data_IF_110167096270
#
_entry.id   IF_110167096270
#
_cell.length_a   1.000
_cell.length_b   1.000
_cell.length_c   1.000
_cell.angle_alpha   90.00
_cell.angle_beta   90.00
_cell.angle_gamma   90.00
#
_symmetry.space_group_name_H-M   'P 1'
#
loop_
_entity.id
_entity.type
_entity.pdbx_description
1 polymer ?
#
# COMPACT_ATOMS: atom_id res chain seq x y z
N UNK A 1 0.61 14.02 -51.89
CA UNK A 1 1.31 13.76 -52.70
C UNK A 1 1.29 12.34 -53.24
N UNK A 2 0.99 11.75 -54.71
CA UNK A 2 1.07 10.42 -55.39
C UNK A 2 1.83 10.07 -55.23
N UNK A 3 2.03 8.50 -55.40
CA UNK A 3 3.27 8.01 -55.52
C UNK A 3 2.70 7.07 -56.35
N UNK A 4 2.63 6.31 -57.72
CA UNK A 4 1.97 5.27 -58.57
C UNK A 4 3.37 4.52 -58.45
N UNK A 5 3.33 3.13 -58.53
CA UNK A 5 4.73 1.92 -58.51
C UNK A 5 3.97 0.74 -59.15
N UNK A 6 4.48 0.94 -60.37
CA UNK A 6 4.30 -0.11 -61.42
C UNK A 6 4.91 -1.64 -61.50
N UNK A 7 4.65 -2.69 -60.63
CA UNK A 7 5.19 -3.97 -60.71
C UNK A 7 5.12 -5.09 -61.77
N UNK A 8 5.45 -5.21 -63.15
CA UNK A 8 5.39 -6.33 -64.05
C UNK A 8 5.09 -7.81 -63.36
N UNK A 9 4.50 -8.60 -64.11
CA UNK A 9 4.19 -10.05 -63.86
C UNK A 9 4.52 -10.56 -63.75
N UNK A 10 4.91 -11.76 -62.52
CA UNK A 10 5.91 -13.12 -62.84
C UNK A 10 5.31 -14.15 -62.23
N UNK A 11 4.44 -14.96 -62.74
CA UNK A 11 4.22 -16.70 -62.27
C UNK A 11 5.57 -16.66 -61.00
N UNK A 12 5.70 -17.53 -60.10
CA UNK A 12 4.38 -18.53 -59.48
C UNK A 12 5.09 -19.17 -58.14
N UNK A 13 4.41 -19.41 -56.81
CA UNK A 13 4.25 -20.26 -55.86
C UNK A 13 5.26 -20.31 -55.09
N UNK A 14 4.70 -19.92 -53.58
CA UNK A 14 4.64 -20.50 -52.50
C UNK A 14 3.31 -20.02 -51.33
N UNK A 15 2.43 -20.60 -51.13
CA UNK A 15 1.40 -19.92 -50.03
C UNK A 15 2.35 -19.68 -48.58
N UNK A 16 3.17 -18.86 -48.55
CA UNK A 16 3.64 -18.54 -47.27
C UNK A 16 2.02 -17.58 -46.66
N UNK A 17 1.43 -18.43 -45.44
CA UNK A 17 0.60 -17.74 -44.82
C UNK A 17 1.51 -16.77 -43.95
N UNK A 18 1.60 -15.67 -44.22
CA UNK A 18 2.12 -14.62 -43.07
C UNK A 18 1.07 -14.45 -42.62
N UNK A 19 1.29 -14.70 -40.99
CA UNK A 19 0.49 -14.38 -40.11
C UNK A 19 1.07 -12.99 -39.54
N UNK A 20 0.28 -11.89 -40.03
CA UNK A 20 0.39 -10.54 -39.96
C UNK A 20 -0.53 -10.27 -38.60
N UNK A 21 0.14 -10.77 -37.38
CA UNK A 21 0.03 -10.68 -35.93
C UNK A 21 -0.68 -9.07 -35.76
N UNK A 22 -2.01 -8.80 -36.09
CA UNK A 22 -1.77 -7.36 -36.03
C UNK A 22 -1.98 -6.87 -34.61
N UNK A 23 -1.06 -6.04 -34.25
CA UNK A 23 -0.47 -5.33 -33.12
C UNK A 23 -2.07 -4.26 -32.75
N UNK A 24 -2.86 -5.06 -32.67
CA UNK A 24 -4.02 -3.65 -31.96
C UNK A 24 -3.58 -2.79 -31.23
N UNK A 25 -3.66 -1.55 -30.97
CA UNK A 25 -2.73 -1.35 -29.82
C UNK A 25 -4.30 -1.60 -28.47
N UNK A 26 -3.86 -1.89 -27.81
CA UNK A 26 -4.79 -2.00 -26.40
C UNK A 26 -4.72 -0.58 -25.89
N UNK A 27 -6.21 -0.57 -26.06
CA UNK A 27 -6.84 0.69 -25.52
C UNK A 27 -6.91 0.61 -23.99
N UNK A 28 -5.54 0.89 -22.97
CA UNK A 28 -5.57 1.06 -21.67
C UNK A 28 -6.28 1.63 -21.08
N UNK A 29 -7.45 0.43 -20.84
CA UNK A 29 -8.29 0.98 -20.18
C UNK A 29 -8.02 1.78 -18.42
N UNK A 30 -7.98 2.48 -18.11
CA UNK A 30 -8.11 2.71 -16.40
C UNK A 30 -8.05 1.99 -15.43
N UNK A 31 -7.71 0.75 -14.73
CA UNK A 31 -8.23 -0.20 -13.83
C UNK A 31 -7.97 0.15 -12.39
N UNK A 32 -9.30 0.35 -11.83
CA UNK A 32 -8.86 0.25 -10.42
C UNK A 32 -8.59 -1.13 -9.69
N UNK A 33 -7.84 -0.95 -8.88
CA UNK A 33 -7.86 -2.70 -8.02
C UNK A 33 -7.63 -2.20 -6.50
N UNK A 34 -8.34 -2.45 -5.85
CA UNK A 34 -8.43 -2.43 -4.19
C UNK A 34 -7.71 -3.46 -3.50
N UNK A 35 -7.21 -3.33 -2.22
CA UNK A 35 -6.65 -4.17 -1.59
C UNK A 35 -7.19 -3.91 -0.08
N UNK A 36 -7.65 -4.84 0.38
CA UNK A 36 -7.91 -4.97 1.91
C UNK A 36 -6.84 -5.53 2.63
N UNK A 37 -6.92 -5.24 3.60
CA UNK A 37 -6.19 -6.32 5.27
C UNK A 37 -6.39 -8.05 4.65
N UNK A 38 -5.78 -8.52 4.88
CA UNK A 38 -5.66 -9.84 4.47
C UNK A 38 -5.05 -11.15 5.49
N UNK A 39 -4.49 -10.70 6.35
CA UNK A 39 -3.46 -10.86 7.41
C UNK A 39 -1.91 -11.69 6.98
N UNK A 40 -1.80 -11.06 5.35
CA UNK A 40 -0.55 -11.93 4.61
C UNK A 40 -0.22 -10.78 3.00
N UNK A 41 0.71 -11.33 3.08
CA UNK A 41 1.58 -10.00 1.82
C UNK A 41 0.43 -10.26 0.67
N UNK A 42 0.16 -9.27 -0.23
CA UNK A 42 -0.60 -9.77 -1.13
C UNK A 42 -0.04 -9.12 -2.56
N UNK A 43 -0.02 -9.23 -3.66
CA UNK A 43 0.77 -9.13 -5.04
C UNK A 43 -0.13 -8.08 -6.12
N UNK A 44 0.36 -7.40 -6.79
CA UNK A 44 -0.02 -6.59 -7.79
C UNK A 44 1.08 -6.41 -9.05
N UNK A 45 0.47 -6.85 -10.43
CA UNK A 45 0.99 -6.97 -11.41
C UNK A 45 0.90 -5.91 -11.98
N UNK A 46 2.23 -5.19 -12.64
CA UNK A 46 1.85 -3.85 -13.61
C UNK A 46 1.51 -4.39 -14.85
N UNK A 47 0.14 -3.68 -15.07
CA UNK A 47 -0.15 -4.48 -16.69
C UNK A 47 0.84 -4.05 -17.89
N UNK A 48 1.01 -4.64 -18.89
CA UNK A 48 1.98 -4.37 -19.94
C UNK A 48 1.19 -3.42 -20.69
N UNK A 49 2.85 -2.23 -20.68
CA UNK A 49 2.47 -0.50 -21.79
C UNK A 49 1.92 -0.30 -20.64
N UNK A 50 2.19 -0.22 -18.97
CA UNK A 50 2.01 0.21 -18.24
C UNK A 50 3.33 1.10 -17.30
N UNK A 51 4.08 2.01 -17.60
CA UNK A 51 5.15 3.08 -17.06
C UNK A 51 5.15 3.80 -15.37
N UNK A 52 3.53 4.11 -15.67
CA UNK A 52 3.01 4.87 -14.39
C UNK A 52 1.58 4.43 -13.87
N UNK A 53 2.08 4.27 -12.64
CA UNK A 53 0.72 4.14 -11.89
C UNK A 53 0.69 5.18 -10.63
N UNK A 54 -1.38 5.53 -10.52
CA UNK A 54 -1.69 5.59 -9.65
C UNK A 54 -2.19 5.00 -8.08
N UNK A 55 -1.32 5.61 -6.89
CA UNK A 55 -1.27 4.69 -6.15
C UNK A 55 -2.04 5.58 -4.81
N UNK A 56 -3.06 5.62 -3.94
CA UNK A 56 -3.62 5.73 -2.67
C UNK A 56 -3.55 4.71 -1.65
N UNK A 57 -2.52 5.36 -0.87
CA UNK A 57 -2.94 3.97 0.57
C UNK A 57 -3.41 4.83 1.61
N UNK A 58 -3.35 3.69 2.43
CA UNK A 58 -4.35 4.49 3.76
C UNK A 58 -3.66 3.26 4.91
N UNK A 59 -3.13 3.77 5.63
CA UNK A 59 -2.41 3.28 7.40
C UNK A 59 -3.41 3.10 8.17
N UNK A 60 -3.18 2.05 8.79
CA UNK A 60 -4.11 1.96 9.67
C UNK A 60 -4.88 2.45 11.07
N UNK A 61 -5.79 2.68 10.93
CA UNK A 61 -6.40 3.49 12.95
C UNK A 61 -5.77 2.53 13.71
N UNK A 62 -5.29 3.18 14.65
CA UNK A 62 -4.99 2.67 15.92
C UNK A 62 -6.51 2.20 16.96
N UNK A 63 -6.19 1.23 17.71
CA UNK A 63 -7.04 1.09 18.65
C UNK A 63 -7.18 1.85 20.00
N UNK A 64 -8.95 1.92 19.79
CA UNK A 64 -9.47 2.44 21.11
C UNK A 64 -9.33 2.01 22.53
N UNK A 65 -9.32 2.38 23.50
CA UNK A 65 -10.17 1.89 24.47
C UNK A 65 -11.42 1.47 24.39
N UNK A 66 -11.75 0.85 24.94
CA UNK A 66 -13.12 -0.21 25.44
C UNK A 66 -14.69 1.14 25.78
N UNK A 67 -13.99 2.05 26.39
CA UNK A 67 -15.42 3.61 26.78
C UNK A 67 -15.03 4.05 25.59
N UNK A 68 -14.15 4.54 24.72
CA UNK A 68 -14.45 5.30 23.89
C UNK A 68 -14.63 5.43 22.40
N UNK A 69 -15.50 6.42 21.47
CA UNK A 69 -15.66 6.04 20.09
C UNK A 69 -14.95 5.99 19.00
N UNK A 70 -13.83 7.27 19.62
CA UNK A 70 -12.99 7.78 18.71
C UNK A 70 -11.30 7.03 18.63
N UNK A 71 -11.25 7.10 17.33
CA UNK A 71 -9.70 6.48 17.17
C UNK A 71 -8.91 7.46 16.15
N UNK A 72 -7.69 7.39 16.62
CA UNK A 72 -6.45 7.93 15.63
C UNK A 72 -6.53 6.99 14.41
N UNK A 73 -6.33 7.76 13.02
CA UNK A 73 -6.45 7.41 11.76
C UNK A 73 -4.82 7.70 11.95
N UNK A 74 -4.38 6.38 10.68
CA UNK A 74 -3.21 6.01 9.96
C UNK A 74 -3.10 7.09 8.66
N UNK A 75 -1.59 7.24 7.80
CA UNK A 75 -1.73 8.49 7.31
C UNK A 75 -2.53 7.84 5.75
N UNK A 76 -2.50 9.29 5.04
CA UNK A 76 -3.15 8.60 3.74
C UNK A 76 -2.19 9.36 2.43
N UNK A 77 -1.32 7.94 2.08
CA UNK A 77 -0.46 9.11 1.23
C UNK A 77 -1.04 8.56 -0.62
N UNK A 78 -0.39 9.64 -1.32
CA UNK A 78 -1.21 10.01 -2.81
C UNK A 78 0.02 9.75 -3.35
N UNK A 79 0.21 8.97 -4.47
CA UNK A 79 1.64 9.29 -5.46
C UNK A 79 1.19 8.73 -6.84
N UNK A 80 2.16 9.33 -7.31
CA UNK A 80 2.47 8.61 -8.70
C UNK A 80 3.72 7.78 -9.01
N UNK A 81 3.66 6.71 -9.49
CA UNK A 81 5.05 5.25 -9.17
C UNK A 81 5.21 5.11 -10.67
N UNK A 82 6.59 5.30 -10.37
CA UNK A 82 6.87 5.19 -11.98
C UNK A 82 7.35 3.29 -12.24
N UNK A 83 6.97 2.56 -12.29
CA UNK A 83 6.84 1.03 -12.46
C UNK A 83 7.84 0.64 -14.16
N UNK A 84 7.81 -0.51 -13.65
CA UNK A 84 8.04 -1.40 -14.57
C UNK A 84 6.67 -2.58 -15.62
N UNK A 85 6.83 -2.24 -16.82
CA UNK A 85 5.39 -3.49 -17.36
C UNK A 85 5.84 -4.55 -17.29
N UNK A 86 5.10 -5.40 -16.54
CA UNK A 86 4.77 -6.94 -15.70
C UNK A 86 5.63 -6.86 -14.60
N UNK A 87 6.29 -5.84 -13.61
CA UNK A 87 6.53 -6.14 -12.31
C UNK A 87 5.82 -6.63 -11.65
N UNK A 88 5.96 -7.25 -10.22
CA UNK A 88 4.93 -8.25 -9.66
C UNK A 88 5.79 -7.14 -8.42
N UNK A 89 4.82 -6.48 -7.76
CA UNK A 89 4.74 -5.18 -6.71
C UNK A 89 4.19 -6.03 -5.51
N UNK A 90 4.74 -5.73 -4.39
CA UNK A 90 4.31 -6.37 -3.02
C UNK A 90 3.59 -5.65 -2.51
N UNK A 91 1.91 -5.64 -2.07
CA UNK A 91 1.26 -4.74 -1.53
C UNK A 91 0.84 -5.40 0.21
N UNK A 92 1.21 -5.04 1.47
CA UNK A 92 1.32 -4.63 2.74
C UNK A 92 0.06 -4.37 2.99
N UNK A 93 -1.33 -4.39 3.70
CA UNK A 93 -2.09 -3.22 4.29
C UNK A 93 -2.04 -4.11 5.63
N UNK A 94 -1.87 -2.69 6.53
CA UNK A 94 -1.92 -2.46 8.01
C UNK A 94 -3.40 -3.03 8.36
N UNK A 95 -2.82 -3.50 9.57
CA UNK A 95 -4.37 -4.09 10.38
C UNK A 95 -4.38 -3.15 11.60
N UNK A 96 -5.68 -2.69 11.45
CA UNK A 96 -6.46 -1.68 12.90
C UNK A 96 -5.68 -2.42 13.61
N UNK A 97 -5.45 -1.19 15.06
CA UNK A 97 -4.87 -1.54 16.72
C UNK A 97 -5.72 -2.63 16.83
N UNK A 98 -6.03 -3.41 17.72
CA UNK A 98 -6.64 -3.81 18.83
C UNK A 98 -7.51 -2.93 20.06
N UNK A 99 -8.28 -3.11 20.00
CA UNK A 99 -9.12 -2.01 21.51
C UNK A 99 -8.94 -2.74 22.27
N UNK A 100 -8.85 -1.86 23.26
CA UNK A 100 -8.98 -2.36 25.10
C UNK A 100 -8.14 -3.73 25.35
N UNK A 101 -7.29 -3.99 24.39
CA UNK A 101 -6.54 -5.48 25.00
C UNK A 101 -4.69 -4.80 24.78
N UNK A 102 -4.56 -3.36 24.14
CA UNK A 102 -2.93 -3.07 23.79
C UNK A 102 -2.36 -4.03 22.66
N UNK A 103 -3.03 -5.29 22.03
CA UNK A 103 -2.32 -6.23 21.22
C UNK A 103 -1.57 -5.54 20.06
N UNK A 104 -0.62 -6.01 19.46
CA UNK A 104 0.05 -5.15 18.05
C UNK A 104 -0.56 -5.93 16.82
N UNK A 105 -0.82 -5.03 16.24
CA UNK A 105 -1.39 -5.06 15.20
C UNK A 105 -0.02 -5.27 13.56
N UNK A 106 -0.50 -6.25 12.75
CA UNK A 106 0.09 -6.66 11.72
C UNK A 106 0.56 -5.64 10.81
N UNK A 107 1.60 -5.50 10.12
CA UNK A 107 2.39 -4.67 9.79
C UNK A 107 2.82 -3.39 10.10
N UNK A 108 3.95 -3.45 11.54
CA UNK A 108 4.60 -2.58 12.32
C UNK A 108 3.71 -1.86 13.21
N UNK A 109 2.47 -2.18 13.79
CA UNK A 109 1.39 -1.68 14.29
C UNK A 109 1.77 -2.27 16.60
N UNK A 110 2.58 -1.27 17.24
CA UNK A 110 2.57 -1.87 18.29
C UNK A 110 2.03 -2.00 19.33
N UNK A 111 2.40 -2.72 20.70
CA UNK A 111 1.59 -2.53 21.45
C UNK A 111 1.00 -1.50 22.58
N UNK A 112 -0.07 -1.34 23.15
CA UNK A 112 -0.43 -0.78 24.32
C UNK A 112 -0.54 -1.44 26.16
N UNK A 113 -0.67 -0.95 26.57
CA UNK A 113 -0.72 -1.19 27.82
C UNK A 113 -2.06 -1.73 28.34
N UNK A 114 -2.42 -2.16 29.38
CA UNK A 114 -3.73 -2.75 30.28
C UNK A 114 -4.78 -2.00 29.47
N UNK A 115 -5.58 -2.58 28.88
CA UNK A 115 -6.43 -1.38 28.56
C UNK A 115 -6.45 -0.83 27.62
N UNK A 116 -5.05 -0.14 27.14
CA UNK A 116 -5.09 0.54 26.10
C UNK A 116 -5.19 -0.06 24.52
N UNK A 117 -5.45 0.89 23.92
CA UNK A 117 -5.74 0.82 22.26
C UNK A 117 -4.11 -0.01 21.71
N UNK A 118 -4.15 -0.98 21.07
CA UNK A 118 -2.89 -1.72 20.15
C UNK A 118 -2.77 -0.11 19.14
N UNK A 119 -1.47 -0.31 18.59
CA UNK A 119 -1.45 0.68 17.00
C UNK A 119 -1.84 0.16 16.14
N UNK A 120 -2.02 0.64 14.95
CA UNK A 120 -2.66 0.51 13.91
C UNK A 120 -1.27 0.08 12.88
N UNK A 121 -1.12 -1.01 11.81
CA UNK A 121 -0.09 -1.29 10.93
C UNK A 121 -0.25 -0.23 9.77
N UNK A 122 1.30 0.33 9.02
CA UNK A 122 1.42 0.92 7.76
C UNK A 122 0.77 -0.04 7.06
N UNK A 123 0.83 0.33 6.01
CA UNK A 123 0.35 -0.12 4.47
C UNK A 123 1.18 0.64 3.68
N UNK A 124 1.98 -0.37 2.56
CA UNK A 124 2.63 -0.02 1.92
C UNK A 124 2.88 -1.08 0.36
N UNK A 125 3.95 -0.48 -0.85
CA UNK A 125 3.68 -1.11 -1.80
C UNK A 125 5.16 -1.18 -1.77
N UNK A 126 5.45 -2.78 -2.02
CA UNK A 126 6.98 -2.80 -2.02
C UNK A 126 7.74 -3.65 -3.64
N UNK A 127 8.73 -3.51 -4.27
CA UNK A 127 8.96 -4.13 -5.38
C UNK A 127 9.80 -5.30 -4.51
N UNK A 128 9.77 -6.25 -5.65
CA UNK A 128 10.45 -7.62 -4.79
C UNK A 128 11.53 -7.82 -4.44
N UNK A 129 11.95 -8.94 -3.23
CA UNK A 129 13.30 -8.24 -2.86
C UNK A 129 13.22 -7.19 -1.78
N UNK A 130 11.72 -6.64 -1.14
CA UNK A 130 12.01 -6.06 -0.06
C UNK A 130 11.65 -6.85 1.36
N UNK A 131 12.27 -6.82 1.94
CA UNK A 131 12.25 -7.39 3.53
C UNK A 131 11.32 -6.57 4.33
N UNK A 132 10.80 -7.23 5.59
CA UNK A 132 9.42 -6.27 6.51
C UNK A 132 10.49 -5.75 7.77
N UNK A 133 11.95 -5.38 7.50
CA UNK A 133 12.31 -5.15 8.83
C UNK A 133 13.35 -3.86 8.62
N UNK A 134 13.46 -3.08 7.25
CA UNK A 134 13.96 -2.31 6.74
C UNK A 134 13.55 -0.89 6.14
N UNK A 135 12.26 -0.02 6.23
CA UNK A 135 11.80 0.70 5.97
C UNK A 135 12.18 2.24 5.45
N UNK A 136 13.68 1.93 5.84
CA UNK A 136 15.06 3.49 5.97
C UNK A 136 16.01 2.77 4.97
N UNK A 137 16.35 1.87 4.42
CA UNK A 137 17.01 1.01 3.31
C UNK A 137 16.73 1.92 2.38
N UNK A 138 17.63 2.80 1.16
CA UNK A 138 17.13 3.38 0.64
C UNK A 138 16.75 1.98 -0.16
N UNK A 139 15.60 1.81 -0.95
CA UNK A 139 14.92 1.41 -2.62
C UNK A 139 14.24 0.08 -2.66
N UNK A 140 13.41 0.01 -1.27
CA UNK A 140 12.21 -1.43 -1.27
C UNK A 140 10.66 -0.61 -1.26
N UNK A 141 10.55 0.07 -0.19
CA UNK A 141 8.97 0.35 -0.15
C UNK A 141 9.42 1.40 -1.22
N UNK A 142 8.28 1.72 -2.21
CA UNK A 142 7.92 2.44 -3.63
C UNK A 142 7.16 3.59 -2.72
N UNK A 143 6.29 2.90 -1.72
CA UNK A 143 5.11 3.83 -1.02
C UNK A 143 5.29 3.73 0.40
N UNK A 144 5.12 4.20 1.29
CA UNK A 144 4.59 3.81 2.66
C UNK A 144 3.49 4.77 3.31
N UNK A 145 2.79 4.17 3.74
CA UNK A 145 1.53 4.90 4.83
C UNK A 145 1.66 4.67 6.50
N UNK A 146 2.02 5.22 7.18
CA UNK A 146 2.50 4.70 8.67
C UNK A 146 0.89 4.55 9.39
N UNK A 147 1.06 3.19 10.23
CA UNK A 147 -0.39 3.34 10.84
C UNK A 147 -0.46 4.53 12.08
N UNK A 148 -1.40 4.51 13.08
CA UNK A 148 -1.49 5.31 13.92
C UNK A 148 -1.46 4.75 14.93
N UNK A 149 -0.38 5.20 16.34
CA UNK A 149 -0.40 4.82 18.03
C UNK A 149 -2.17 5.01 18.37
N UNK A 150 -2.41 3.49 19.39
CA UNK A 150 -3.66 3.28 19.92
C UNK A 150 -3.42 4.34 21.33
N UNK A 151 -5.10 4.54 21.59
CA UNK A 151 -5.48 5.97 23.00
C UNK A 151 -5.08 4.66 23.89
N UNK A 152 -5.24 5.97 24.89
CA UNK A 152 -4.97 5.10 26.36
C UNK A 152 -6.04 5.65 27.24
N UNK A 153 -5.98 5.04 28.58
CA UNK A 153 -6.98 5.11 29.53
C UNK A 153 -7.90 5.99 30.10
N UNK A 154 -8.77 5.02 30.61
CA UNK A 154 -9.91 6.39 30.95
C UNK A 154 -10.00 8.00 31.62
N UNK A 155 -8.93 8.46 31.99
CA UNK A 155 -9.16 9.41 32.98
C UNK A 155 -8.26 10.88 32.28
N UNK A 156 -7.78 10.78 30.89
CA UNK A 156 -7.62 12.18 30.27
C UNK A 156 -8.82 12.29 29.53
N UNK A 157 -9.56 13.83 29.45
CA UNK A 157 -10.58 14.03 28.66
C UNK A 157 -10.13 14.09 27.35
N UNK A 158 -8.30 13.74 26.84
CA UNK A 158 -8.08 13.71 25.45
C UNK A 158 -7.03 12.77 25.30
N UNK A 159 -7.53 11.20 25.54
CA UNK A 159 -6.86 9.99 25.10
C UNK A 159 -6.72 9.83 23.67
N UNK A 160 -5.56 10.84 23.47
CA UNK A 160 -4.76 11.24 21.97
C UNK A 160 -3.66 9.58 21.49
N UNK A 161 -4.24 8.82 20.77
CA UNK A 161 -3.32 7.79 19.68
C UNK A 161 -2.62 8.69 18.81
N UNK A 162 -1.47 8.09 18.49
CA UNK A 162 -1.00 9.31 17.62
C UNK A 162 -1.43 9.03 16.23
N UNK A 163 -1.06 10.36 15.72
CA UNK A 163 -1.53 10.16 13.77
C UNK A 163 -0.63 9.16 13.12
N UNK A 164 -0.98 8.63 12.02
CA UNK A 164 -0.35 8.30 11.42
C UNK A 164 0.77 9.32 11.27
N UNK A 165 1.81 8.75 9.65
CA UNK A 165 2.86 9.39 9.60
C UNK A 165 3.13 8.84 8.08
N UNK A 166 4.28 9.72 7.29
CA UNK A 166 4.90 9.35 5.59
C UNK A 166 6.19 9.54 6.26
N UNK A 167 6.93 8.11 6.40
CA UNK A 167 6.20 7.05 6.50
C UNK A 167 6.17 6.65 8.30
N UNK A 168 6.38 7.27 9.51
CA UNK A 168 6.47 6.53 10.35
C UNK A 168 5.28 7.20 11.36
N UNK A 169 3.83 6.50 11.39
CA UNK A 169 3.38 6.46 12.44
C UNK A 169 3.82 7.39 13.89
N UNK A 170 3.14 8.31 14.29
CA UNK A 170 3.04 9.03 16.03
C UNK A 170 2.78 7.77 17.10
N UNK A 171 3.42 7.56 17.93
CA UNK A 171 2.85 7.19 19.48
C UNK A 171 1.53 7.56 19.82
N UNK A 172 1.05 7.07 20.37
CA UNK A 172 -0.18 7.68 21.58
C UNK A 172 0.77 8.86 22.60
N UNK A 173 -0.21 9.38 23.33
CA UNK A 173 -0.21 9.80 24.55
C UNK A 173 -0.66 9.25 25.80
N UNK A 174 0.99 9.15 26.54
CA UNK A 174 0.47 7.72 27.50
C UNK A 174 0.55 9.12 29.18
N UNK A 175 -0.37 8.77 30.05
CA UNK A 175 -1.09 9.55 30.97
C UNK A 175 0.06 8.26 32.07
N UNK A 176 0.52 9.00 33.29
CA UNK A 176 0.78 7.90 34.57
C UNK A 176 1.43 6.98 34.44
N UNK A 177 2.34 6.65 33.82
CA UNK A 177 2.99 5.32 33.71
C UNK A 177 2.26 4.24 32.70
N UNK A 178 1.25 4.62 32.23
CA UNK A 178 0.57 3.58 31.05
C UNK A 178 1.62 3.82 29.57
N UNK A 179 1.63 2.77 28.80
CA UNK A 179 1.99 2.65 27.40
C UNK A 179 0.87 2.84 26.31
N UNK A 180 1.01 3.82 25.77
CA UNK A 180 0.12 4.44 25.00
C UNK A 180 0.52 3.01 23.20
N UNK A 181 -0.65 3.22 22.44
CA UNK A 181 0.11 1.68 21.20
C UNK A 181 1.03 2.71 20.53
N UNK A 182 1.96 1.94 20.05
CA UNK A 182 2.95 2.67 19.26
C UNK A 182 2.43 2.88 17.68
N UNK A 183 2.62 3.94 17.43
CA UNK A 183 2.36 4.11 15.38
C UNK A 183 3.51 3.04 14.92
N UNK A 184 3.36 3.05 13.76
CA UNK A 184 3.93 1.68 12.55
C UNK A 184 4.81 3.08 11.52
N UNK A 185 6.09 1.67 11.67
CA UNK A 185 6.63 2.36 10.11
C UNK A 185 6.44 1.56 8.78
#
# INVERSE_FOLDING_TARGET
MKFFCKLRTGRQWLRAAALVLALAPAVALAQTTTFSYTGTPQTYTVPAGTTRIAVVASGAAGGRVSTMQVRSLGARVQATLAVVPGEVLTVVVGQQGADGSGRPSYNGGGSGGFGAGGGGGATDLRRPGAGTDDYLAPRQALLVAGGAGGTDWINSPTPQGGAGGMPVGGTGVGLSGNVPGQGAT
#
